data_IF_769565873868
#
_entry.id   IF_769565873868
#
_cell.length_a   1.000
_cell.length_b   1.000
_cell.length_c   1.000
_cell.angle_alpha   90.00
_cell.angle_beta   90.00
_cell.angle_gamma   90.00
#
_symmetry.space_group_name_H-M   'P 1'
#
loop_
_entity.id
_entity.type
_entity.pdbx_description
1 polymer ?
#
# COMPACT_ATOMS: atom_id res chain seq x y z
N UNK A 1 0.95 -11.66 9.24
CA UNK A 1 1.87 -11.61 10.78
C UNK A 1 2.79 -12.83 11.20
N UNK A 2 3.86 -13.12 11.20
CA UNK A 2 4.76 -13.86 11.59
C UNK A 2 4.82 -14.45 13.04
N UNK A 3 4.35 -15.55 13.59
CA UNK A 3 4.32 -16.49 14.70
C UNK A 3 5.39 -16.07 15.58
N UNK A 4 6.30 -16.49 14.73
CA UNK A 4 7.98 -16.48 15.36
C UNK A 4 9.10 -15.07 14.86
N UNK A 5 9.91 -15.23 15.34
CA UNK A 5 10.90 -13.99 15.22
C UNK A 5 11.56 -15.23 14.00
N UNK A 6 12.36 -16.24 13.99
CA UNK A 6 12.65 -17.11 13.47
C UNK A 6 11.95 -16.96 11.88
N UNK A 7 11.24 -17.47 11.93
CA UNK A 7 10.03 -17.70 10.66
C UNK A 7 10.10 -16.48 9.75
N UNK A 8 10.19 -15.60 10.38
CA UNK A 8 10.54 -13.77 9.94
C UNK A 8 11.32 -13.88 9.30
N UNK A 9 12.77 -14.42 9.71
CA UNK A 9 14.05 -13.91 9.25
C UNK A 9 13.97 -15.02 8.17
N UNK A 10 14.07 -16.19 8.47
CA UNK A 10 14.14 -17.42 7.24
C UNK A 10 13.24 -16.75 6.17
N UNK A 11 11.52 -16.26 6.05
CA UNK A 11 11.03 -15.76 5.13
C UNK A 11 12.38 -14.33 4.64
N UNK A 12 12.83 -14.07 5.04
CA UNK A 12 13.43 -12.81 4.67
C UNK A 12 14.44 -13.02 3.77
N UNK A 13 15.45 -14.02 4.32
CA UNK A 13 16.51 -14.58 3.44
C UNK A 13 16.42 -15.32 2.03
N UNK A 14 14.79 -15.71 1.87
CA UNK A 14 14.32 -16.58 0.88
C UNK A 14 13.92 -15.21 -0.10
N UNK A 15 13.32 -14.37 0.58
CA UNK A 15 12.61 -13.46 -0.41
C UNK A 15 13.21 -12.22 -0.70
N UNK A 16 14.50 -11.83 0.14
CA UNK A 16 14.88 -10.83 0.00
C UNK A 16 15.95 -10.43 -1.11
N UNK A 17 15.78 -10.10 -2.68
CA UNK A 17 16.25 -10.00 -3.86
C UNK A 17 15.63 -11.47 -4.69
N UNK A 18 14.43 -12.25 -4.27
CA UNK A 18 14.21 -12.55 -5.17
C UNK A 18 13.32 -12.24 -6.73
N UNK A 19 13.55 -12.79 -7.26
CA UNK A 19 13.67 -12.31 -8.82
C UNK A 19 12.09 -13.62 -9.17
N UNK A 20 10.98 -12.73 -10.01
CA UNK A 20 9.79 -13.59 -10.75
C UNK A 20 10.03 -13.95 -11.49
N UNK A 21 10.11 -15.13 -12.05
CA UNK A 21 10.02 -16.07 -13.30
C UNK A 21 9.41 -15.07 -15.11
N UNK A 22 8.37 -14.29 -14.44
CA UNK A 22 7.32 -13.82 -15.34
C UNK A 22 7.38 -12.38 -14.98
N UNK A 23 8.31 -11.80 -14.45
CA UNK A 23 8.28 -10.44 -13.93
C UNK A 23 10.27 -9.77 -13.63
N UNK A 24 10.22 -8.58 -14.20
CA UNK A 24 11.14 -8.04 -13.95
C UNK A 24 11.45 -7.40 -12.33
N UNK A 25 10.28 -7.58 -11.74
CA UNK A 25 10.30 -6.68 -10.73
C UNK A 25 11.02 -7.91 -9.69
N UNK A 26 11.94 -7.06 -8.71
CA UNK A 26 12.78 -7.80 -7.17
C UNK A 26 12.17 -7.33 -6.27
N UNK A 27 11.90 -9.01 -5.62
CA UNK A 27 10.98 -8.50 -3.97
C UNK A 27 12.29 -8.09 -3.37
N UNK A 28 11.55 -7.10 -2.36
CA UNK A 28 12.39 -6.49 -1.53
C UNK A 28 11.25 -6.65 -0.06
N UNK A 29 11.77 -6.89 1.27
CA UNK A 29 11.37 -7.37 2.53
C UNK A 29 11.51 -6.42 3.53
N UNK A 30 10.57 -5.81 3.92
CA UNK A 30 10.60 -4.46 5.12
C UNK A 30 9.73 -4.92 6.25
N UNK A 31 10.41 -4.80 7.37
CA UNK A 31 9.40 -4.74 8.65
C UNK A 31 8.01 -3.88 8.22
N UNK A 32 6.72 -4.09 8.63
CA UNK A 32 5.56 -3.21 8.55
C UNK A 32 5.96 -2.10 9.91
N UNK A 33 5.73 -0.86 9.99
CA UNK A 33 6.25 -0.03 10.66
C UNK A 33 5.23 0.63 11.56
N UNK A 34 4.01 0.74 10.58
CA UNK A 34 3.07 1.39 11.47
C UNK A 34 1.68 0.68 11.48
N UNK A 35 2.00 -1.23 11.45
CA UNK A 35 0.86 -1.90 12.37
C UNK A 35 1.50 -2.81 12.65
N UNK A 36 1.83 -3.15 13.75
CA UNK A 36 2.55 -4.21 14.55
C UNK A 36 1.56 -5.17 15.01
N UNK A 37 1.20 -6.02 15.28
CA UNK A 37 0.86 -6.93 15.78
C UNK A 37 -1.03 -7.82 14.94
N UNK A 38 -1.30 -8.74 15.13
CA UNK A 38 -2.73 -9.11 14.42
C UNK A 38 -3.46 -8.76 14.72
N UNK A 39 -4.06 -7.87 15.79
CA UNK A 39 -5.10 -7.01 16.12
C UNK A 39 -5.52 -5.54 15.84
N UNK A 40 -4.21 -4.95 15.35
CA UNK A 40 -4.18 -3.57 14.84
C UNK A 40 -4.38 -3.47 13.16
N UNK A 41 -4.01 -4.69 12.27
CA UNK A 41 -4.23 -5.32 11.04
C UNK A 41 -5.76 -5.16 11.02
N UNK A 42 -6.06 -6.27 11.68
CA UNK A 42 -7.41 -6.54 11.70
C UNK A 42 -8.32 -5.12 12.04
N UNK A 43 -8.02 -4.55 12.71
CA UNK A 43 -8.93 -3.34 13.05
C UNK A 43 -8.70 -2.34 12.09
N UNK A 44 -7.33 -2.63 11.11
CA UNK A 44 -7.19 -1.60 10.27
C UNK A 44 -8.53 -2.10 8.40
N UNK A 45 -8.33 -3.43 8.79
CA UNK A 45 -8.56 -3.84 7.50
C UNK A 45 -10.39 -4.31 7.63
N UNK A 46 -10.79 -4.41 8.72
CA UNK A 46 -12.54 -4.53 8.78
C UNK A 46 -13.46 -3.45 8.42
N UNK A 47 -12.79 -2.51 8.56
CA UNK A 47 -13.80 -1.34 7.81
C UNK A 47 -13.47 -0.78 6.66
N UNK A 48 -12.57 -1.25 6.00
CA UNK A 48 -11.78 -0.78 4.35
C UNK A 48 -12.62 -1.14 3.41
N UNK A 49 -12.95 -0.68 2.47
CA UNK A 49 -13.77 -0.89 1.58
C UNK A 49 -13.40 -2.71 1.02
N UNK A 50 -12.16 -2.84 0.88
CA UNK A 50 -12.12 -4.41 0.61
C UNK A 50 -12.57 -5.40 1.13
N UNK A 51 -13.01 -5.46 2.86
CA UNK A 51 -14.28 -6.15 3.52
C UNK A 51 -15.55 -6.14 2.72
N UNK A 52 -16.02 -5.06 1.97
CA UNK A 52 -17.13 -5.13 1.70
C UNK A 52 -18.09 -6.31 1.06
N UNK A 53 -19.15 -6.35 1.52
CA UNK A 53 -20.26 -7.51 0.47
C UNK A 53 -19.95 -7.68 -0.59
N UNK A 54 -20.36 -6.46 -1.25
CA UNK A 54 -19.79 -6.41 -3.03
C UNK A 54 -18.31 -7.33 -3.18
N UNK A 55 -17.47 -7.02 -2.66
CA UNK A 55 -15.78 -7.90 -2.88
C UNK A 55 -16.02 -9.72 -2.62
N UNK A 56 -15.57 -10.06 -3.67
CA UNK A 56 -15.34 -11.82 -3.79
C UNK A 56 -14.23 -12.17 -2.61
N UNK A 57 -15.05 -13.01 -1.83
CA UNK A 57 -13.53 -13.50 -1.08
C UNK A 57 -12.57 -13.65 -1.23
N UNK A 58 -11.71 -14.01 -2.37
CA UNK A 58 -10.72 -13.84 -3.17
C UNK A 58 -9.66 -12.86 -2.88
N UNK A 59 -10.61 -11.67 -2.32
CA UNK A 59 -9.83 -10.30 -2.31
C UNK A 59 -9.90 -9.59 -1.20
N UNK A 60 -10.34 -10.75 -0.54
CA UNK A 60 -10.75 -10.39 0.88
C UNK A 60 -9.22 -10.61 2.18
N UNK A 61 -9.14 -9.83 2.83
CA UNK A 61 -7.65 -10.38 3.77
C UNK A 61 -8.38 -11.71 4.20
N UNK A 62 -7.28 -13.02 4.45
CA UNK A 62 -7.54 -14.06 4.97
C UNK A 62 -6.46 -13.78 5.74
N UNK A 63 -7.96 -13.99 7.19
CA UNK A 63 -6.97 -14.84 8.76
C UNK A 63 -6.85 -16.12 8.77
N UNK A 64 -5.41 -16.26 9.43
CA UNK A 64 -5.09 -17.97 9.78
C UNK A 64 -5.00 -17.93 11.17
N UNK A 65 -5.67 -19.37 11.93
CA UNK A 65 -5.98 -19.79 13.19
C UNK A 65 -4.13 -20.03 13.53
N UNK A 66 -3.93 -21.34 14.63
CA UNK A 66 -3.04 -21.78 15.12
C UNK A 66 -2.36 -22.64 14.54
N UNK A 67 -3.35 -22.95 14.03
CA UNK A 67 -2.79 -24.53 12.78
C UNK A 67 -2.69 -24.36 11.74
N UNK A 68 -3.09 -23.17 10.91
CA UNK A 68 -3.31 -22.53 9.95
C UNK A 68 -4.04 -22.81 8.86
N UNK A 69 -5.26 -23.20 9.59
CA UNK A 69 -6.78 -23.04 8.63
C UNK A 69 -7.52 -21.47 8.59
N UNK A 70 -7.86 -21.12 7.58
CA UNK A 70 -8.58 -19.94 6.90
C UNK A 70 -9.66 -19.75 8.10
N UNK A 71 -9.89 -18.86 8.65
CA UNK A 71 -10.22 -18.06 9.56
C UNK A 71 -11.44 -16.75 8.74
N UNK A 72 -13.06 -16.69 8.66
CA UNK A 72 -13.31 -15.85 8.38
C UNK A 72 -13.16 -14.24 8.82
N UNK A 73 -12.90 -13.50 7.94
CA UNK A 73 -12.17 -12.33 8.43
C UNK A 73 -13.67 -11.60 9.62
N UNK A 74 -13.69 -10.84 10.68
CA UNK A 74 -14.28 -10.35 11.27
C UNK A 74 -15.82 -9.43 10.80
N UNK A 75 -16.74 -9.32 11.31
CA UNK A 75 -17.29 -8.43 10.52
C UNK A 75 -17.13 -7.49 10.70
N UNK A 76 -17.92 -6.39 9.91
CA UNK A 76 -17.27 -4.24 10.19
C UNK A 76 -17.86 -4.14 11.14
N UNK A 77 -17.30 -2.92 12.16
CA UNK A 77 -17.88 -2.37 13.08
C UNK A 77 -18.54 -1.10 12.49
N UNK A 78 -18.27 -0.44 11.55
CA UNK A 78 -18.83 0.65 11.15
C UNK A 78 -19.61 0.37 9.50
N UNK A 79 -20.13 1.26 9.05
CA UNK A 79 -20.32 0.69 7.43
C UNK A 79 -18.95 0.97 6.27
N UNK A 80 -18.83 0.20 5.87
CA UNK A 80 -18.38 0.05 4.49
C UNK A 80 -18.40 0.59 3.61
N UNK A 81 -17.67 1.77 3.04
CA UNK A 81 -18.35 1.95 1.50
C UNK A 81 -18.10 0.99 0.40
N UNK A 82 -18.63 0.70 -0.18
CA UNK A 82 -18.40 0.31 -1.52
C UNK A 82 -17.11 0.42 -2.35
N UNK A 83 -16.09 -0.44 -2.54
CA UNK A 83 -15.11 0.08 -3.24
C UNK A 83 -15.51 0.76 -4.30
N UNK A 84 -14.77 2.23 -4.78
CA UNK A 84 -14.64 3.12 -6.16
C UNK A 84 -13.76 2.16 -7.34
N UNK A 85 -14.43 1.67 -8.04
CA UNK A 85 -13.74 1.48 -9.50
C UNK A 85 -12.79 2.60 -9.86
N UNK A 86 -11.71 3.10 -8.98
CA UNK A 86 -10.94 3.90 -10.09
C UNK A 86 -10.48 3.32 -11.39
N UNK A 87 -11.25 3.49 -12.41
CA UNK A 87 -10.71 3.12 -13.80
C UNK A 87 -9.71 4.55 -13.92
N UNK A 88 -8.41 4.14 -13.89
CA UNK A 88 -7.13 4.56 -14.69
C UNK A 88 -7.69 5.14 -16.20
N UNK A 89 -8.44 5.40 -16.52
CA UNK A 89 -8.74 5.92 -18.38
C UNK A 89 -7.67 7.06 -18.36
N UNK A 90 -6.92 7.00 -19.66
CA UNK A 90 -6.22 7.34 -20.55
C UNK A 90 -5.14 8.16 -19.86
N UNK A 91 -3.99 7.64 -19.91
CA UNK A 91 -2.57 8.85 -20.94
C UNK A 91 -3.40 10.17 -20.99
N UNK A 92 -2.52 11.03 -20.19
CA UNK A 92 -2.30 12.88 -20.40
C UNK A 92 -1.10 12.61 -20.93
N UNK A 93 -0.85 13.16 -22.10
CA UNK A 93 0.74 13.55 -22.77
C UNK A 93 1.63 14.41 -22.36
N UNK A 94 2.59 14.49 -22.23
CA UNK A 94 3.43 14.94 -21.65
C UNK A 94 3.80 16.50 -22.08
N UNK A 95 3.50 17.36 -20.90
CA UNK A 95 3.92 19.05 -21.06
C UNK A 95 5.18 19.27 -21.89
N UNK A 96 5.35 19.33 -23.32
CA UNK A 96 6.31 20.29 -24.01
C UNK A 96 6.41 21.78 -23.02
N UNK A 97 7.82 21.97 -23.65
CA UNK A 97 8.59 22.64 -22.53
C UNK A 97 8.17 24.19 -22.52
N UNK A 98 8.70 25.57 -21.91
CA UNK A 98 8.19 26.95 -22.16
C UNK A 98 9.27 27.26 -21.53
N UNK A 99 10.64 27.49 -22.92
CA UNK A 99 12.01 28.56 -22.10
C UNK A 99 12.02 29.72 -22.56
N UNK A 100 12.72 30.46 -21.72
CA UNK A 100 12.96 31.83 -22.11
C UNK A 100 12.11 32.89 -20.80
N UNK A 101 13.34 33.69 -20.12
CA UNK A 101 13.80 34.73 -20.17
C UNK A 101 13.11 36.45 -19.59
N UNK A 102 13.05 36.65 -19.19
CA UNK A 102 14.68 37.40 -18.98
C UNK A 102 15.01 38.36 -17.42
N UNK A 103 15.95 38.56 -16.59
CA UNK A 103 16.42 39.31 -15.61
C UNK A 103 17.09 40.58 -16.35
N UNK A 104 16.03 41.82 -15.87
CA UNK A 104 16.54 42.95 -16.15
C UNK A 104 16.24 44.27 -15.00
N UNK A 105 16.96 44.77 -14.42
CA UNK A 105 17.43 45.08 -13.28
C UNK A 105 16.67 46.66 -13.02
N UNK A 106 16.62 46.93 -11.90
CA UNK A 106 16.37 48.33 -11.38
C UNK A 106 14.95 48.31 -9.97
N UNK A 107 15.67 49.01 -8.91
CA UNK A 107 16.98 49.94 -8.52
C UNK A 107 16.00 51.18 -7.62
N UNK A 108 17.14 50.98 -6.58
CA UNK A 108 16.69 52.57 -5.52
C UNK A 108 16.09 51.80 -3.99
N UNK A 109 16.31 51.93 -2.86
CA UNK A 109 16.67 53.00 -2.16
C UNK A 109 15.18 53.43 -1.25
N UNK A 110 15.68 53.31 0.21
CA UNK A 110 14.66 54.03 1.14
C UNK A 110 14.01 52.99 1.95
N UNK A 111 13.52 53.21 3.62
CA UNK A 111 14.27 53.60 4.21
C UNK A 111 13.35 53.64 5.70
N UNK A 112 14.18 53.89 6.69
CA UNK A 112 13.39 53.54 7.94
C UNK A 112 13.98 52.28 8.31
#
# INVERSE_FOLDING_TARGET
NMRTHDGAVNLWDCFQGFTWQHSRKVCSVAWADKTKGCRALIDKYRNNSVNHNDVQERFKPVLFDENGESLGFPPPTKHVKKPKLKFRGAETPARAGDEGEEEEASGSSSGY
#
